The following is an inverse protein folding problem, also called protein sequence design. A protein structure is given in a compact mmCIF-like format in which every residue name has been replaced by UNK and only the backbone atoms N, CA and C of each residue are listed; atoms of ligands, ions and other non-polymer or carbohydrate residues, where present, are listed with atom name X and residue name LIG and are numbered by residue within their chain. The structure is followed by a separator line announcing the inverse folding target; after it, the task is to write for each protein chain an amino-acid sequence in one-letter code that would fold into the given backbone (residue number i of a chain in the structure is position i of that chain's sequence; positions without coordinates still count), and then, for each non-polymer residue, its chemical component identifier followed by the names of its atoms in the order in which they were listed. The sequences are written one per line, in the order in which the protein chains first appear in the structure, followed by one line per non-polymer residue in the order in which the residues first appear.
data_IF_363953397529
#
_entry.id   IF_363953397529
#
_cell.length_a   1.000
_cell.length_b   1.000
_cell.length_c   1.000
_cell.angle_alpha   90.00
_cell.angle_beta   90.00
_cell.angle_gamma   90.00
#
_symmetry.space_group_name_H-M   'P 1'
#
loop_
_entity.id
_entity.type
_entity.pdbx_description
1 polymer ?
#
# COMPACT_ATOMS: atom_id res chain seq x y z
N UNK A 1 18.86 3.82 17.92
CA UNK A 1 18.28 4.80 18.86
C UNK A 1 17.45 4.40 18.66
N UNK A 2 16.37 3.41 19.68
CA UNK A 2 15.14 3.13 19.88
C UNK A 2 13.99 4.14 20.76
N UNK A 3 13.21 5.00 19.94
CA UNK A 3 12.45 6.40 20.76
C UNK A 3 11.09 5.64 20.97
N UNK A 4 11.92 4.69 22.58
CA UNK A 4 10.97 4.24 23.52
C UNK A 4 9.90 4.96 23.59
N UNK A 5 9.38 6.19 24.04
CA UNK A 5 8.93 7.10 24.65
C UNK A 5 7.92 7.64 23.52
N UNK A 6 8.48 7.99 22.00
CA UNK A 6 7.77 8.37 21.38
C UNK A 6 6.16 8.03 20.76
N UNK A 7 5.13 9.46 21.21
CA UNK A 7 4.04 9.06 20.93
C UNK A 7 3.11 9.73 19.43
N UNK A 8 3.90 10.87 19.28
CA UNK A 8 3.63 11.42 17.84
C UNK A 8 4.89 12.23 17.28
N UNK A 9 5.20 11.92 16.14
CA UNK A 9 6.12 12.15 15.22
C UNK A 9 5.69 13.44 14.17
N UNK A 10 6.38 14.37 13.52
CA UNK A 10 6.46 15.03 12.46
C UNK A 10 7.71 14.75 11.99
N UNK A 11 7.67 14.02 10.70
CA UNK A 11 9.14 13.95 9.75
C UNK A 11 8.88 14.98 8.77
N UNK A 12 10.11 15.96 9.01
CA UNK A 12 9.91 17.53 8.18
C UNK A 12 10.25 16.93 6.95
N UNK A 13 10.15 18.22 5.93
CA UNK A 13 11.04 17.59 4.36
C UNK A 13 12.53 17.54 4.20
N UNK A 14 13.18 18.06 4.93
CA UNK A 14 14.60 18.63 5.16
C UNK A 14 15.20 17.45 5.74
N UNK A 15 14.48 16.43 6.61
CA UNK A 15 15.24 15.16 7.38
C UNK A 15 15.60 14.20 6.04
N UNK A 16 17.12 14.04 6.19
CA UNK A 16 17.65 13.14 5.57
C UNK A 16 17.66 11.80 6.23
N UNK A 17 16.87 10.92 5.73
CA UNK A 17 15.95 9.63 6.16
C UNK A 17 16.73 8.58 5.97
N UNK A 18 17.43 7.87 6.87
CA UNK A 18 17.75 6.47 7.12
C UNK A 18 16.73 5.15 7.09
N UNK A 19 17.14 4.43 6.53
CA UNK A 19 16.49 3.11 6.34
C UNK A 19 15.58 3.10 7.91
N UNK A 20 14.23 2.60 7.91
CA UNK A 20 13.57 2.05 9.37
C UNK A 20 14.20 3.08 10.35
N UNK A 21 14.23 4.31 10.28
CA UNK A 21 14.64 5.44 11.78
C UNK A 21 13.18 5.22 12.36
N UNK A 22 12.27 5.39 12.15
CA UNK A 22 10.98 4.68 13.96
C UNK A 22 10.68 3.25 13.39
N UNK A 23 11.33 2.21 13.26
CA UNK A 23 10.87 0.80 13.52
C UNK A 23 10.92 0.51 14.77
N UNK A 24 10.46 -0.45 15.33
CA UNK A 24 9.95 -0.49 16.39
C UNK A 24 9.52 0.54 17.63
N UNK A 25 9.34 1.65 17.25
CA UNK A 25 8.96 2.43 17.68
C UNK A 25 6.93 2.50 19.00
N UNK A 26 7.14 1.20 19.61
CA UNK A 26 5.74 0.41 19.74
C UNK A 26 4.82 1.75 20.75
N UNK A 27 5.35 2.56 21.09
CA UNK A 27 4.24 3.78 21.71
C UNK A 27 4.18 5.03 20.53
N UNK A 28 4.17 4.94 19.57
CA UNK A 28 4.33 5.90 18.10
C UNK A 28 2.51 5.39 17.48
N UNK A 29 1.92 6.87 18.01
CA UNK A 29 0.51 6.63 18.00
C UNK A 29 -0.08 7.40 16.59
N UNK A 30 0.96 8.91 16.67
CA UNK A 30 0.24 9.57 14.99
C UNK A 30 1.77 9.69 14.33
N UNK A 31 1.76 9.92 13.17
CA UNK A 31 2.98 10.28 12.11
C UNK A 31 2.36 11.24 11.38
N UNK A 32 3.22 12.32 11.26
CA UNK A 32 2.71 13.32 9.75
C UNK A 32 4.40 12.96 9.07
N UNK A 33 4.54 12.74 7.77
CA UNK A 33 5.16 12.88 7.17
C UNK A 33 5.27 13.99 5.96
N UNK A 34 6.15 14.56 6.05
CA UNK A 34 6.31 15.82 4.71
C UNK A 34 7.41 15.37 3.52
N UNK A 35 6.79 15.08 2.95
CA UNK A 35 7.47 14.55 1.67
C UNK A 35 8.17 15.54 0.55
N UNK A 36 9.62 15.15 0.70
CA UNK A 36 10.89 16.11 0.22
C UNK A 36 10.22 16.71 -0.98
N UNK A 37 9.68 18.25 -1.29
CA UNK A 37 10.04 19.02 -2.19
C UNK A 37 11.20 18.75 -3.49
N UNK A 38 11.16 17.85 -4.22
CA UNK A 38 12.15 17.48 -5.29
C UNK A 38 11.37 17.30 -6.58
N UNK A 39 12.46 18.74 -7.22
CA UNK A 39 12.45 18.82 -8.78
C UNK A 39 13.39 17.49 -9.03
N UNK A 40 12.62 16.07 -9.94
CA UNK A 40 13.86 15.86 -10.29
C UNK A 40 14.70 16.14 -11.90
N UNK A 41 15.81 15.79 -11.07
CA UNK A 41 16.95 16.11 -12.13
C UNK A 41 16.86 14.99 -13.20
N UNK A 42 16.50 15.02 -14.45
CA UNK A 42 17.07 14.15 -15.31
C UNK A 42 17.11 13.25 -15.66
N UNK A 43 18.32 12.86 -15.24
CA UNK A 43 19.79 11.63 -15.09
C UNK A 43 20.07 11.12 -14.63
N UNK A 44 18.94 10.26 -13.22
CA UNK A 44 19.21 9.43 -12.59
C UNK A 44 18.16 9.21 -11.78
N UNK A 45 18.02 7.77 -12.73
CA UNK A 45 16.76 7.10 -12.24
C UNK A 45 17.68 5.95 -11.19
N UNK A 46 19.20 5.46 -11.42
CA UNK A 46 19.14 4.45 -10.95
C UNK A 46 19.79 5.14 -9.22
N UNK A 47 19.54 6.13 -8.50
CA UNK A 47 19.80 6.16 -7.53
C UNK A 47 18.74 6.68 -6.89
N UNK A 48 17.78 6.06 -6.26
CA UNK A 48 15.80 6.49 -5.94
C UNK A 48 16.40 6.89 -4.14
N UNK A 49 16.62 8.17 -4.15
CA UNK A 49 17.00 8.67 -2.47
C UNK A 49 16.09 9.72 -2.67
N UNK A 50 15.21 10.58 -2.73
CA UNK A 50 14.24 11.69 -2.16
C UNK A 50 12.85 11.84 -2.46
N UNK A 51 12.17 11.07 -3.41
CA UNK A 51 10.67 10.93 -3.33
C UNK A 51 10.09 10.09 -2.27
N UNK A 52 10.76 9.08 -1.84
CA UNK A 52 10.06 8.21 -1.36
C UNK A 52 10.32 8.14 0.35
N UNK A 53 9.06 7.45 1.12
CA UNK A 53 8.74 7.32 2.02
C UNK A 53 10.17 6.32 2.44
N UNK A 54 11.07 5.97 3.10
CA UNK A 54 11.84 5.29 3.40
C UNK A 54 11.72 4.03 3.72
N UNK A 55 12.32 2.84 3.09
CA UNK A 55 11.69 1.19 3.43
C UNK A 55 11.57 1.57 4.78
N UNK A 56 11.10 0.26 5.71
CA UNK A 56 10.50 -0.05 7.00
C UNK A 56 10.41 1.28 7.83
N UNK A 57 10.22 2.44 7.68
CA UNK A 57 10.51 3.54 8.86
C UNK A 57 9.36 3.13 9.80
N UNK A 58 8.35 2.94 9.55
CA UNK A 58 7.68 2.79 11.16
C UNK A 58 7.39 0.84 10.61
N UNK A 59 7.95 0.30 10.36
CA UNK A 59 7.97 -1.37 10.42
C UNK A 59 7.88 -1.73 12.24
N UNK A 60 6.90 -2.38 12.23
CA UNK A 60 6.26 -2.76 13.62
C UNK A 60 6.05 -1.90 14.52
N UNK A 61 5.68 -0.39 14.18
CA UNK A 61 5.09 0.30 15.02
C UNK A 61 3.22 0.34 15.65
N UNK A 62 3.85 -0.78 16.45
CA UNK A 62 1.94 -1.41 16.95
C UNK A 62 0.98 -0.48 17.17
N UNK A 63 1.22 0.29 17.81
CA UNK A 63 0.09 1.59 18.73
C UNK A 63 0.11 2.71 17.53
N UNK A 64 0.78 2.24 15.92
CA UNK A 64 0.50 3.37 15.15
C UNK A 64 -1.44 3.51 14.54
N UNK A 65 -2.07 4.11 15.14
CA UNK A 65 -3.10 4.45 14.66
C UNK A 65 -3.56 5.30 12.84
N UNK A 66 -2.84 6.61 12.69
CA UNK A 66 -3.07 7.71 11.78
C UNK A 66 -1.78 8.12 11.58
N UNK A 67 -1.17 8.16 9.80
CA UNK A 67 -0.82 8.99 9.49
C UNK A 67 -1.26 9.54 8.60
N UNK A 68 -0.28 10.54 8.12
CA UNK A 68 -0.87 11.52 7.16
C UNK A 68 0.54 11.78 6.45
N UNK A 69 0.15 11.54 4.97
CA UNK A 69 1.39 11.84 4.02
C UNK A 69 0.99 12.95 3.31
N UNK A 70 2.45 13.88 3.16
CA UNK A 70 1.89 14.42 1.88
C UNK A 70 2.17 14.31 0.74
N UNK A 71 1.27 14.98 -0.45
CA UNK A 71 1.26 14.89 -1.99
C UNK A 71 1.78 14.60 -2.54
N UNK A 72 3.41 15.04 -2.63
CA UNK A 72 4.62 14.84 -3.66
C UNK A 72 5.01 13.97 -3.21
N UNK A 73 4.56 12.91 -2.17
CA UNK A 73 5.28 11.40 -1.87
C UNK A 73 5.12 10.76 -2.93
N UNK A 74 5.88 9.88 -3.87
CA UNK A 74 5.81 9.45 -5.10
C UNK A 74 5.57 7.91 -4.95
N UNK A 75 6.55 7.34 -4.15
CA UNK A 75 6.81 5.63 -3.52
C UNK A 75 6.28 5.57 -2.15
N UNK A 76 5.29 4.72 -1.70
CA UNK A 76 5.52 4.15 -0.74
C UNK A 76 6.74 2.64 -0.57
N UNK A 77 7.61 2.98 -0.49
CA UNK A 77 8.52 1.92 -0.15
C UNK A 77 8.04 0.59 0.69
N UNK A 78 9.27 -0.26 0.34
CA UNK A 78 9.51 -1.65 0.69
C UNK A 78 8.74 -1.28 2.32
N UNK A 79 8.01 -2.40 3.21
CA UNK A 79 7.72 -2.88 4.69
C UNK A 79 7.49 -1.17 5.67
N UNK A 80 6.90 -0.32 4.83
CA UNK A 80 7.08 0.96 5.39
C UNK A 80 5.96 0.77 6.83
N UNK A 81 5.14 0.74 6.39
CA UNK A 81 3.67 0.21 7.66
C UNK A 81 3.81 -1.35 8.21
N UNK A 82 5.04 -2.21 7.61
CA UNK A 82 4.44 -3.76 7.74
C UNK A 82 4.32 -3.97 9.24
N UNK A 83 3.04 -4.18 9.92
CA UNK A 83 2.87 -4.81 11.18
C UNK A 83 2.70 -3.53 12.30
N UNK A 84 2.14 -2.73 11.76
CA UNK A 84 1.03 -1.62 12.31
C UNK A 84 -0.11 -2.03 12.73
N UNK A 85 -0.44 -2.99 13.29
CA UNK A 85 -1.43 -3.54 13.87
C UNK A 85 -2.93 -3.01 13.96
N UNK A 86 -2.78 -2.00 15.02
CA UNK A 86 -3.44 -0.79 14.97
C UNK A 86 -3.74 0.77 13.78
N UNK A 87 -2.99 0.62 12.86
CA UNK A 87 -3.33 1.12 11.78
C UNK A 87 -4.70 1.62 11.02
N UNK A 88 -5.30 2.54 11.35
CA UNK A 88 -6.86 2.82 10.92
C UNK A 88 -6.95 3.70 9.88
N UNK A 89 -6.17 4.67 9.86
CA UNK A 89 -6.41 5.08 8.70
C UNK A 89 -4.53 5.69 7.71
N UNK A 90 -4.88 5.84 6.90
CA UNK A 90 -3.44 6.54 6.35
C UNK A 90 -3.90 6.74 4.57
N UNK A 91 -3.76 8.51 4.04
CA UNK A 91 -4.21 8.77 3.30
C UNK A 91 -2.89 8.73 2.29
N UNK A 92 -3.30 7.51 1.20
CA UNK A 92 -2.40 7.36 0.27
C UNK A 92 -1.96 8.74 -0.65
N UNK A 93 -0.73 9.35 -0.81
CA UNK A 93 -0.81 10.64 -1.41
C UNK A 93 -1.44 10.49 -2.72
N UNK A 94 -1.91 11.28 -3.34
CA UNK A 94 -2.28 11.74 -5.03
C UNK A 94 -1.19 11.33 -5.65
N UNK A 95 0.03 11.68 -5.33
CA UNK A 95 1.16 11.82 -6.71
C UNK A 95 2.05 10.27 -6.06
N UNK A 96 1.05 9.51 -5.53
CA UNK A 96 1.89 8.10 -5.42
C UNK A 96 1.28 7.24 -6.62
N UNK A 97 2.98 7.18 -7.15
CA UNK A 97 2.92 5.63 -8.06
C UNK A 97 2.88 4.49 -8.10
N UNK A 98 3.51 4.03 -7.14
CA UNK A 98 4.02 2.43 -6.73
C UNK A 98 3.85 2.45 -4.77
N UNK A 99 3.01 1.65 -4.72
CA UNK A 99 2.46 0.46 -3.55
C UNK A 99 3.96 -0.48 -3.16
N UNK A 100 5.18 -0.09 -2.33
CA UNK A 100 5.74 -1.42 -2.43
C UNK A 100 5.79 -2.44 -1.85
N UNK A 101 6.97 -3.45 -1.89
CA UNK A 101 6.57 -4.79 -1.61
C UNK A 101 6.20 -4.63 0.16
N UNK A 102 4.86 -5.23 0.67
CA UNK A 102 4.71 -5.38 2.44
C UNK A 102 4.58 -4.08 2.71
N UNK A 103 4.38 -2.83 1.92
CA UNK A 103 3.79 -1.99 2.10
C UNK A 103 3.22 -1.41 3.54
N UNK A 104 1.63 -2.51 3.51
CA UNK A 104 0.63 -2.48 4.34
C UNK A 104 0.52 -3.78 4.75
N UNK A 105 1.56 -4.60 5.10
CA UNK A 105 1.36 -6.17 5.37
C UNK A 105 1.17 -6.43 6.90
N UNK A 106 -0.06 -7.06 6.81
CA UNK A 106 -0.19 -7.39 8.77
C UNK A 106 -0.84 -5.84 9.36
N UNK A 107 -1.26 -4.79 8.18
CA UNK A 107 -2.38 -4.08 9.04
C UNK A 107 -3.68 -3.93 9.24
N UNK A 108 -3.91 -5.13 10.33
CA UNK A 108 -4.75 -5.61 10.79
C UNK A 108 -5.86 -4.47 11.38
N UNK A 109 -6.09 -3.31 11.39
CA UNK A 109 -7.10 -2.32 11.56
C UNK A 109 -7.77 -1.79 10.55
N UNK A 110 -6.40 -1.84 9.94
CA UNK A 110 -7.06 -0.79 8.28
C UNK A 110 -8.51 -1.39 7.43
N UNK A 111 -9.23 -0.05 7.24
CA UNK A 111 -10.52 -0.67 6.69
C UNK A 111 -10.84 -0.46 5.21
N UNK A 112 -10.33 0.85 5.03
CA UNK A 112 -10.38 1.84 4.10
C UNK A 112 -8.96 1.67 3.22
N UNK A 113 -8.69 1.92 2.09
CA UNK A 113 -7.94 2.48 1.46
C UNK A 113 -8.38 3.15 0.20
N UNK A 114 -7.98 4.57 -0.30
CA UNK A 114 -8.52 5.10 -1.91
C UNK A 114 -6.57 4.92 -2.31
N UNK A 115 -6.79 4.29 -3.32
CA UNK A 115 -5.41 4.36 -3.94
C UNK A 115 -5.08 5.41 -4.83
N UNK A 116 -3.92 6.32 -5.27
CA UNK A 116 -3.88 6.97 -5.64
C UNK A 116 -4.15 6.83 -7.50
N UNK A 117 -4.78 7.58 -7.90
CA UNK A 117 -5.24 7.81 -9.72
C UNK A 117 -3.99 7.81 -10.39
N UNK A 118 -3.01 7.96 -10.01
CA UNK A 118 -1.54 7.65 -10.42
C UNK A 118 -0.75 6.37 -10.05
N UNK A 119 -1.29 5.61 -9.37
CA UNK A 119 -0.49 4.38 -9.09
C UNK A 119 -0.83 3.49 -10.07
N UNK A 120 0.58 3.03 -10.49
CA UNK A 120 1.02 1.79 -11.75
C UNK A 120 1.05 0.59 -11.14
N UNK A 121 0.93 0.72 -10.03
CA UNK A 121 2.13 -1.22 -9.57
C UNK A 121 1.50 -0.99 -8.10
N UNK A 122 0.67 -2.10 -7.82
CA UNK A 122 0.59 -2.49 -5.96
C UNK A 122 1.60 -3.79 -5.51
N UNK A 123 2.55 -3.80 -5.32
CA UNK A 123 3.81 -4.44 -5.12
C UNK A 123 3.39 -6.11 -4.20
N UNK A 124 4.18 -6.53 -4.40
CA UNK A 124 4.11 -7.77 -3.32
C UNK A 124 3.93 -7.51 -2.16
N UNK A 125 2.66 -8.50 -1.50
CA UNK A 125 2.47 -8.52 -0.24
C UNK A 125 2.08 -7.02 0.01
N UNK A 126 1.38 -6.21 -0.83
CA UNK A 126 1.63 -4.76 -0.18
C UNK A 126 0.47 -4.94 0.83
N UNK A 127 -0.92 -5.42 1.00
CA UNK A 127 -1.62 -5.64 1.56
C UNK A 127 -1.88 -6.94 1.81
N UNK A 128 -1.30 -8.03 2.20
CA UNK A 128 -1.08 -9.31 2.77
C UNK A 128 -1.65 -9.04 4.24
N UNK A 129 -2.51 -10.19 4.98
CA UNK A 129 -3.03 -9.79 6.28
C UNK A 129 -3.60 -8.71 6.73
N UNK A 130 -4.13 -7.68 5.48
CA UNK A 130 -5.34 -7.03 5.92
C UNK A 130 -6.50 -7.59 6.25
N UNK A 131 -7.01 -8.53 7.15
CA UNK A 131 -8.02 -8.61 7.88
C UNK A 131 -9.24 -8.01 7.68
N UNK A 132 -8.91 -6.82 8.73
CA UNK A 132 -10.30 -5.59 8.40
C UNK A 132 -10.52 -4.97 6.84
N UNK A 133 -9.65 -4.83 5.87
CA UNK A 133 -9.68 -4.26 4.72
C UNK A 133 -11.29 -4.47 4.10
N UNK A 134 -11.90 -3.92 4.23
CA UNK A 134 -13.44 -3.86 3.60
C UNK A 134 -13.27 -3.24 1.83
N UNK A 135 -12.62 -2.24 2.35
CA UNK A 135 -12.58 -1.45 0.71
C UNK A 135 -11.20 -1.10 0.06
N UNK A 136 -11.35 -1.25 -0.86
CA UNK A 136 -9.74 -1.25 -1.67
C UNK A 136 -10.29 -0.71 -3.11
N UNK A 137 -9.94 0.69 -3.34
CA UNK A 137 -10.02 1.07 -5.15
C UNK A 137 -8.86 0.62 -5.61
N UNK A 138 -9.13 0.03 -6.61
CA UNK A 138 -8.06 0.27 -7.78
C UNK A 138 -8.02 0.58 -8.73
N UNK A 139 -7.54 2.06 -9.00
CA UNK A 139 -7.47 2.98 -10.17
C UNK A 139 -7.14 2.62 -11.64
N UNK A 140 -7.80 3.29 -12.58
CA UNK A 140 -7.57 3.12 -13.77
C UNK A 140 -6.49 3.04 -14.84
N UNK A 141 -5.57 3.68 -13.67
CA UNK A 141 -4.17 3.82 -14.07
C UNK A 141 -2.90 2.80 -13.50
N UNK A 142 -3.97 1.86 -13.02
CA UNK A 142 -3.03 0.43 -12.51
C UNK A 142 -2.60 -0.60 -13.53
N UNK A 143 -1.58 -1.42 -13.40
CA UNK A 143 -0.96 -1.82 -14.71
C UNK A 143 -0.69 -3.46 -13.96
N UNK A 144 -0.16 -3.13 -12.55
CA UNK A 144 0.55 -4.37 -12.04
C UNK A 144 -0.54 -4.77 -10.45
N UNK A 145 -0.57 -6.18 -10.09
CA UNK A 145 -1.20 -6.33 -8.99
C UNK A 145 0.03 -7.67 -8.70
N UNK A 146 0.91 -7.72 -7.70
CA UNK A 146 1.54 -8.26 -7.70
C UNK A 146 1.27 -9.58 -6.63
N UNK A 147 2.36 -10.76 -6.77
CA UNK A 147 2.23 -11.69 -5.55
C UNK A 147 1.65 -11.58 -4.20
N UNK A 148 0.46 -11.89 -3.77
CA UNK A 148 -0.03 -11.82 -2.26
C UNK A 148 -0.59 -10.54 -2.40
N UNK A 149 -0.75 -9.76 -2.98
CA UNK A 149 -0.81 -8.22 -2.91
C UNK A 149 -1.70 -8.03 -1.94
N UNK A 150 -3.05 -8.61 -1.73
CA UNK A 150 -4.35 -8.92 -1.01
C UNK A 150 -4.50 -10.19 -0.59
N UNK A 151 -3.65 -10.94 -0.53
CA UNK A 151 -3.46 -12.34 0.49
C UNK A 151 -3.93 -12.12 1.99
N UNK A 152 -4.99 -13.31 2.02
CA UNK A 152 -5.95 -13.62 3.23
C UNK A 152 -6.71 -11.77 4.30
N UNK A 153 -6.61 -10.97 3.01
CA UNK A 153 -7.65 -10.10 3.17
C UNK A 153 -9.27 -10.75 3.66
N UNK A 154 -9.39 -10.94 5.03
CA UNK A 154 -10.58 -11.84 4.97
C UNK A 154 -12.04 -11.31 4.95
N UNK A 155 -11.90 -10.11 5.16
CA UNK A 155 -13.12 -9.10 4.94
C UNK A 155 -13.27 -8.20 3.75
N UNK A 156 -12.57 -8.75 2.81
CA UNK A 156 -12.64 -8.01 1.53
C UNK A 156 -13.59 -8.67 0.90
N UNK A 157 -14.71 -7.82 0.35
CA UNK A 157 -15.99 -8.92 -0.04
C UNK A 157 -15.94 -8.34 -1.10
N UNK A 158 -15.55 -7.45 -2.02
CA UNK A 158 -15.80 -7.40 -3.51
C UNK A 158 -14.47 -6.02 -3.60
N UNK A 159 -13.92 -6.75 -5.09
CA UNK A 159 -13.12 -5.24 -5.80
C UNK A 159 -12.95 -6.04 -7.09
N UNK A 160 -13.37 -3.99 -7.41
CA UNK A 160 -13.01 -3.73 -9.00
C UNK A 160 -11.43 -3.59 -9.26
N UNK A 161 -11.72 -4.67 -10.49
CA UNK A 161 -9.79 -4.72 -10.98
C UNK A 161 -10.36 -3.86 -12.49
N UNK A 162 -10.02 -3.07 -12.39
CA UNK A 162 -9.99 -2.06 -13.74
C UNK A 162 -9.27 -2.68 -15.58
N UNK A 163 -9.47 -3.09 -16.67
CA UNK A 163 -9.37 -3.33 -17.77
C UNK A 163 -7.65 -3.07 -18.09
N UNK A 164 -7.55 -1.90 -16.87
CA UNK A 164 -5.89 -1.53 -17.78
C UNK A 164 -5.34 -2.29 -16.86
N UNK A 165 -5.38 -3.19 -15.47
CA UNK A 165 -4.55 -4.24 -15.06
C UNK A 165 -4.19 -5.16 -16.36
N UNK A 166 -3.31 -5.27 -16.45
CA UNK A 166 -2.69 -6.73 -17.49
C UNK A 166 -2.05 -7.70 -17.05
N UNK A 167 -1.52 -7.49 -15.62
CA UNK A 167 -0.74 -8.08 -15.49
C UNK A 167 -1.26 -8.35 -13.40
N UNK A 168 -1.62 -9.81 -12.72
CA UNK A 168 -2.09 -9.72 -12.23
C UNK A 168 -1.55 -11.30 -11.54
N UNK A 169 -0.86 -11.69 -10.54
CA UNK A 169 0.13 -12.14 -10.38
C UNK A 169 -0.66 -13.79 -9.61
N UNK A 170 -0.77 -14.99 -10.03
CA UNK A 170 -1.61 -16.53 -9.16
C UNK A 170 -1.65 -15.84 -7.93
N UNK A 171 -0.83 -15.81 -7.14
CA UNK A 171 -1.25 -15.53 -5.68
C UNK A 171 -2.11 -14.38 -5.47
N UNK A 172 -2.18 -13.51 -5.82
CA UNK A 172 -2.26 -11.90 -5.98
C UNK A 172 -3.16 -11.73 -4.79
N UNK A 173 -4.68 -13.02 -4.63
CA UNK A 173 -5.67 -12.74 -3.71
C UNK A 173 -5.47 -14.10 -2.87
N UNK A 174 -4.39 -14.69 -2.85
CA UNK A 174 -4.58 -15.70 -2.16
C UNK A 174 -5.47 -16.15 -0.71
N UNK A 175 -6.05 -16.64 0.00
CA UNK A 175 -6.59 -16.85 1.01
C UNK A 175 -7.60 -15.62 1.20
N UNK A 176 -7.80 -15.30 0.42
CA UNK A 176 -8.90 -13.97 0.36
C UNK A 176 -10.47 -14.89 0.19
N UNK A 177 -10.97 -15.66 0.81
CA UNK A 177 -12.05 -16.61 0.51
C UNK A 177 -13.38 -16.17 0.47
N UNK A 178 -13.75 -14.59 0.75
CA UNK A 178 -14.93 -13.87 0.49
C UNK A 178 -14.87 -12.85 -0.70
N UNK A 179 -13.69 -13.05 -1.76
CA UNK A 179 -13.31 -11.75 -2.59
C UNK A 179 -14.54 -12.18 -3.36
N UNK A 180 -14.98 -11.72 -4.22
CA UNK A 180 -15.93 -11.58 -5.39
C UNK A 180 -15.35 -10.05 -5.85
N UNK A 181 -14.95 -10.69 -7.26
CA UNK A 181 -13.69 -9.92 -8.05
C UNK A 181 -15.44 -8.68 -9.09
N UNK A 182 -15.42 -7.70 -9.58
CA UNK A 182 -15.57 -6.84 -10.30
C UNK A 182 -15.07 -6.86 -11.67
N UNK A 183 -15.41 -7.34 -12.69
CA UNK A 183 -14.31 -7.22 -13.98
C UNK A 183 -15.11 -6.54 -15.06
N UNK A 184 -14.01 -5.90 -16.11
CA UNK A 184 -14.82 -5.48 -17.13
C UNK A 184 -14.59 -6.86 -18.48
N UNK A 185 -15.30 -7.28 -19.19
CA UNK A 185 -15.81 -8.35 -20.24
C UNK A 185 -14.29 -8.14 -21.27
N UNK A 186 -13.91 -9.58 -21.29
CA UNK A 186 -12.74 -9.15 -22.11
C UNK A 186 -11.72 -9.04 -21.14
N UNK A 187 -11.28 -8.70 -20.07
CA UNK A 187 -9.92 -7.77 -19.07
C UNK A 187 -9.19 -9.11 -19.08
N UNK A 188 -7.85 -8.77 -18.07
CA UNK A 188 -7.44 -9.61 -17.61
C UNK A 188 -7.49 -10.30 -16.23
N UNK A 189 -8.43 -9.48 -15.68
CA UNK A 189 -9.16 -9.83 -14.52
C UNK A 189 -9.98 -10.45 -14.53
N UNK A 190 -11.16 -10.59 -15.69
CA UNK A 190 -11.63 -11.81 -15.98
C UNK A 190 -10.97 -13.01 -16.30
N UNK A 191 -9.99 -13.07 -17.56
CA UNK A 191 -9.58 -14.58 -17.96
C UNK A 191 -9.00 -14.90 -16.60
N UNK A 192 -8.27 -14.00 -15.23
CA UNK A 192 -7.59 -14.84 -14.16
C UNK A 192 -8.32 -15.07 -13.47
N UNK A 193 -9.97 -14.77 -13.04
CA UNK A 193 -11.01 -15.15 -12.17
C UNK A 193 -11.08 -16.16 -12.77
N UNK A 194 -11.46 -16.61 -14.18
CA UNK A 194 -11.60 -17.84 -14.70
C UNK A 194 -11.11 -19.06 -14.30
N UNK A 195 -9.63 -18.29 -14.96
CA UNK A 195 -8.39 -19.82 -14.47
C UNK A 195 -8.18 -19.94 -13.15
N UNK A 196 -8.31 -19.22 -12.21
CA UNK A 196 -8.20 -19.74 -10.88
C UNK A 196 -9.34 -19.94 -10.12
N UNK A 197 -10.58 -19.68 -10.74
CA UNK A 197 -12.28 -20.32 -10.23
C UNK A 197 -12.70 -19.69 -9.47
N UNK A 198 -12.24 -17.83 -9.22
CA UNK A 198 -12.69 -17.32 -8.39
C UNK A 198 -14.01 -16.59 -9.02
N UNK A 199 -14.90 -16.21 -7.67
CA UNK A 199 -16.03 -15.60 -8.17
C UNK A 199 -16.11 -13.99 -8.71
N UNK A 200 -16.40 -14.11 -9.62
CA UNK A 200 -16.42 -12.79 -10.14
C UNK A 200 -17.62 -12.07 -10.65
N UNK A 201 -18.11 -11.26 -10.99
CA UNK A 201 -19.64 -10.26 -11.64
C UNK A 201 -18.69 -9.35 -12.65
N UNK A 202 -19.60 -8.75 -13.63
CA UNK A 202 -19.29 -7.81 -14.23
C UNK A 202 -19.64 -6.67 -13.88
N UNK A 203 -18.79 -5.61 -14.22
CA UNK A 203 -19.06 -4.32 -14.03
C UNK A 203 -20.07 -3.81 -14.92
N UNK A 204 -21.55 -3.50 -13.89
CA UNK A 204 -22.53 -2.71 -14.89
C UNK A 204 -22.02 -1.14 -15.42
#
# INVERSE_FOLDING_TARGET
MKAKGLRNVVVPQTMKYTVATFKNCDQLKTARVEGVGYKPNKQKWKTMTNTAVNRAMFKNCRKLQKVTLTNNITHLNEQIFANCIRLKKVNIPTQCRYIGEGAFLNCKSLQKVTVSKKCKVIGKSAFLRCSNLKKVNIPKGCRTIGPLAFGKCKNLRSLYVPKTVKNIDQWAFYGSKNLTLTVDKGSAAEKFAKKYEMKYRYKS
#
